data_IF_491456465824
#
_entry.id   IF_491456465824
#
_cell.length_a   1.000
_cell.length_b   1.000
_cell.length_c   1.000
_cell.angle_alpha   90.00
_cell.angle_beta   90.00
_cell.angle_gamma   90.00
#
_symmetry.space_group_name_H-M   'P 1'
#
loop_
_entity.id
_entity.type
_entity.pdbx_description
1 polymer ?
#
# COMPACT_ATOMS: atom_id res chain seq x y z
N UNK A 1 12.23 -11.91 -9.43
CA UNK A 1 10.88 -11.87 -8.58
C UNK A 1 10.84 -10.34 -8.40
N UNK A 2 10.14 -9.47 -8.63
CA UNK A 2 10.00 -7.80 -8.05
C UNK A 2 8.62 -7.95 -6.84
N UNK A 3 8.99 -7.20 -5.38
CA UNK A 3 8.78 -7.53 -4.50
C UNK A 3 6.46 -8.15 -4.63
N UNK A 4 6.12 -7.00 -5.44
CA UNK A 4 4.67 -7.42 -6.04
C UNK A 4 4.31 -8.33 -6.54
N UNK A 5 4.79 -9.03 -7.58
CA UNK A 5 4.64 -10.32 -7.17
C UNK A 5 4.89 -11.44 -6.42
N UNK A 6 5.87 -11.03 -5.68
CA UNK A 6 6.08 -12.14 -4.19
C UNK A 6 4.68 -11.56 -3.69
N UNK A 7 4.28 -10.95 -3.14
CA UNK A 7 3.33 -10.50 -2.67
C UNK A 7 1.54 -10.83 -3.53
N UNK A 8 1.82 -10.66 -4.64
CA UNK A 8 0.39 -11.53 -5.09
C UNK A 8 0.45 -13.12 -5.08
N UNK A 9 1.64 -13.84 -5.30
CA UNK A 9 1.88 -15.10 -5.30
C UNK A 9 1.47 -15.63 -3.30
N UNK A 10 2.47 -14.64 -2.82
CA UNK A 10 1.73 -15.29 -1.26
C UNK A 10 0.54 -15.35 -0.55
N UNK A 11 -0.19 -13.99 -1.50
CA UNK A 11 -1.61 -13.71 -0.89
C UNK A 11 -2.26 -14.52 -1.55
N UNK A 12 -2.42 -15.22 -2.71
CA UNK A 12 -2.95 -16.57 -3.15
C UNK A 12 -3.05 -17.85 -2.18
N UNK A 13 -1.91 -18.06 -2.02
CA UNK A 13 -1.61 -18.86 -0.70
C UNK A 13 -2.15 -19.02 0.39
N UNK A 14 -2.46 -17.57 0.90
CA UNK A 14 -2.28 -17.69 2.10
C UNK A 14 -3.69 -17.02 2.12
N UNK A 15 -4.89 -16.77 1.21
CA UNK A 15 -6.05 -16.00 1.15
C UNK A 15 -6.75 -15.65 2.54
N UNK A 16 -6.69 -16.81 3.16
CA UNK A 16 -7.74 -16.73 4.51
C UNK A 16 -6.69 -16.27 5.87
N UNK A 17 -5.25 -16.09 5.77
CA UNK A 17 -4.55 -15.85 6.78
C UNK A 17 -5.10 -13.95 7.01
N UNK A 18 -4.40 -14.04 8.12
CA UNK A 18 -3.95 -12.56 8.93
C UNK A 18 -2.95 -12.16 7.54
N UNK A 19 -3.32 -10.69 7.04
CA UNK A 19 -1.72 -10.16 6.21
C UNK A 19 -1.12 -8.58 7.39
N UNK A 20 -2.38 -8.01 7.67
CA UNK A 20 -2.54 -6.61 8.70
C UNK A 20 -3.61 -6.90 10.17
N UNK A 21 -2.90 -6.47 10.98
CA UNK A 21 -3.35 -6.43 11.83
C UNK A 21 -3.27 -4.71 12.50
N UNK A 22 -4.20 -3.89 12.35
CA UNK A 22 -3.96 -2.20 12.09
C UNK A 22 -4.97 -1.83 13.69
N UNK A 23 -4.77 -2.13 14.97
CA UNK A 23 -5.04 -1.49 16.22
C UNK A 23 -5.39 -0.24 16.46
N UNK A 24 -5.23 0.61 15.31
CA UNK A 24 -5.71 2.20 14.88
C UNK A 24 -7.05 2.34 14.80
N UNK A 25 -7.49 1.19 13.63
CA UNK A 25 -8.71 1.43 13.39
C UNK A 25 -9.17 0.02 13.76
N UNK A 26 -8.98 -0.99 14.46
CA UNK A 26 -9.66 -2.17 15.18
C UNK A 26 -9.41 -3.20 13.75
N UNK A 27 -8.96 -2.66 12.60
CA UNK A 27 -9.40 -3.99 11.33
C UNK A 27 -7.94 -4.72 11.32
N UNK A 28 -9.01 -6.00 11.31
CA UNK A 28 -7.76 -6.94 10.53
C UNK A 28 -8.02 -7.91 9.31
N UNK A 29 -7.31 -7.59 8.40
CA UNK A 29 -7.32 -7.43 6.80
C UNK A 29 -6.31 -9.07 6.44
N UNK A 30 -7.32 -9.96 6.06
CA UNK A 30 -6.68 -10.81 5.45
C UNK A 30 -6.14 -10.54 3.87
N UNK A 31 -5.15 -11.47 3.89
CA UNK A 31 -4.21 -11.78 2.22
C UNK A 31 -5.17 -11.61 1.13
N UNK A 32 -6.60 -12.26 1.02
CA UNK A 32 -7.07 -12.32 0.15
C UNK A 32 -7.86 -10.65 -0.06
N UNK A 33 -8.44 -9.73 0.96
CA UNK A 33 -8.82 -8.63 1.24
C UNK A 33 -7.57 -7.87 0.87
N UNK A 34 -6.79 -7.65 1.57
CA UNK A 34 -5.44 -6.87 0.86
C UNK A 34 -4.87 -6.94 -0.36
N UNK A 35 -4.73 -8.21 -1.32
CA UNK A 35 -4.67 -8.24 -2.60
C UNK A 35 -5.55 -7.22 -3.34
N UNK A 36 -7.25 -7.43 -3.11
CA UNK A 36 -8.26 -7.09 -3.76
C UNK A 36 -8.54 -5.57 -3.33
N UNK A 37 -7.93 -5.24 -2.69
CA UNK A 37 -7.61 -3.45 -1.85
C UNK A 37 -6.55 -2.98 -2.51
N UNK A 38 -5.58 -3.50 -2.44
CA UNK A 38 -4.81 -3.39 -3.48
C UNK A 38 -4.47 -2.90 -4.58
N UNK A 39 -5.15 -4.08 -5.53
CA UNK A 39 -5.86 -3.87 -7.18
C UNK A 39 -6.62 -3.14 -7.49
N UNK A 40 -7.49 -2.98 -6.37
CA UNK A 40 -8.52 -1.30 -6.70
C UNK A 40 -7.70 -0.08 -6.47
N UNK A 41 -6.81 0.27 -5.73
CA UNK A 41 -5.92 1.18 -5.27
C UNK A 41 -4.94 1.71 -6.27
N UNK A 42 -4.55 0.21 -7.10
CA UNK A 42 -3.41 0.16 -8.42
C UNK A 42 -3.85 0.73 -9.97
N UNK A 43 -5.00 0.26 -10.04
CA UNK A 43 -6.48 0.67 -11.04
C UNK A 43 -6.54 2.51 -10.87
N UNK A 44 -6.35 2.64 -9.40
CA UNK A 44 -7.34 4.22 -9.18
C UNK A 44 -5.67 5.33 -9.74
N UNK A 45 -4.74 4.48 -9.04
CA UNK A 45 -3.09 5.31 -9.43
C UNK A 45 -2.37 5.61 -10.64
N UNK A 46 -2.82 4.23 -11.45
CA UNK A 46 -2.41 4.20 -12.79
C UNK A 46 -2.60 5.72 -14.05
N UNK A 47 -3.79 6.36 -13.13
CA UNK A 47 -4.66 6.92 -14.07
C UNK A 47 -3.88 8.28 -13.56
N UNK A 48 -2.78 8.31 -12.57
CA UNK A 48 -1.81 9.78 -12.02
C UNK A 48 -0.88 9.63 -13.14
N UNK A 49 -0.29 10.56 -13.94
CA UNK A 49 0.89 10.68 -14.67
C UNK A 49 2.47 10.26 -13.84
N UNK A 50 1.98 11.12 -12.92
CA UNK A 50 3.70 11.24 -12.34
C UNK A 50 4.08 9.45 -12.13
N UNK A 51 5.55 9.69 -11.61
CA UNK A 51 6.00 7.97 -11.51
C UNK A 51 6.02 8.16 -9.93
N UNK A 52 6.28 8.91 -9.38
CA UNK A 52 6.36 9.26 -8.16
C UNK A 52 5.16 9.39 -7.40
N UNK A 53 4.48 8.96 -6.60
CA UNK A 53 3.27 9.06 -5.90
C UNK A 53 4.03 9.19 -4.15
N UNK A 54 3.52 10.39 -3.52
CA UNK A 54 3.68 10.67 -2.18
C UNK A 54 2.46 9.97 -1.07
N UNK A 55 2.91 9.59 -0.21
CA UNK A 55 1.98 8.41 0.55
C UNK A 55 1.99 9.23 2.01
N UNK A 56 1.32 10.64 2.40
CA UNK A 56 1.22 11.12 3.67
C UNK A 56 0.18 10.38 4.48
N UNK A 57 0.08 9.36 4.81
CA UNK A 57 -1.04 8.45 5.84
C UNK A 57 -0.22 7.97 6.79
N UNK A 58 -0.69 7.85 7.97
CA UNK A 58 -0.76 7.60 9.46
C UNK A 58 -0.56 5.85 9.36
N UNK A 59 0.70 4.90 10.45
CA UNK A 59 0.70 4.11 10.36
C UNK A 59 -0.46 3.19 10.48
N UNK A 60 -1.17 2.82 9.23
CA UNK A 60 -2.33 2.28 9.05
C UNK A 60 -2.27 0.75 8.59
N UNK A 61 -3.04 0.19 8.45
CA UNK A 61 -3.95 -1.11 7.22
C UNK A 61 -3.88 0.14 5.75
N UNK A 62 -4.41 1.40 5.64
CA UNK A 62 -4.43 2.50 4.83
C UNK A 62 -3.04 2.23 3.95
N UNK A 63 -1.95 2.89 4.63
CA UNK A 63 -0.50 2.85 4.55
C UNK A 63 -0.13 1.78 3.86
N UNK A 64 -0.25 0.54 4.60
CA UNK A 64 0.38 -0.55 3.40
C UNK A 64 -0.32 -1.20 2.16
N UNK A 65 -1.65 -0.60 2.43
CA UNK A 65 -2.53 -0.76 1.01
C UNK A 65 -2.11 0.05 0.40
N UNK A 66 -2.24 1.03 0.36
CA UNK A 66 -1.85 2.54 -0.50
C UNK A 66 -0.42 2.07 -1.28
N UNK A 67 0.53 1.66 -0.41
CA UNK A 67 1.97 1.10 -0.79
C UNK A 67 2.06 -0.13 -1.60
N UNK A 68 1.24 -0.89 -1.54
CA UNK A 68 1.32 -1.82 -2.46
C UNK A 68 0.34 -1.80 -3.47
N UNK A 69 -0.45 -0.52 -3.49
CA UNK A 69 -1.08 -0.57 -4.97
C UNK A 69 -0.50 0.07 -5.53
N UNK A 70 0.43 1.46 -5.43
CA UNK A 70 1.32 2.08 -5.86
C UNK A 70 2.08 1.38 -6.61
N UNK A 71 2.82 0.02 -5.83
CA UNK A 71 4.16 -0.48 -6.29
C UNK A 71 3.59 -1.74 -7.89
N UNK A 72 2.15 -1.90 -7.65
CA UNK A 72 1.18 -2.60 -7.98
C UNK A 72 1.04 -2.09 -9.20
N UNK A 73 0.54 -0.54 -9.42
CA UNK A 73 0.66 0.49 -10.21
C UNK A 73 1.67 0.55 -10.88
N UNK A 74 3.02 -0.03 -11.11
CA UNK A 74 3.88 0.24 -11.50
C UNK A 74 4.88 1.81 -11.06
N UNK A 75 4.50 1.73 -10.53
CA UNK A 75 4.47 3.44 -9.91
C UNK A 75 5.96 3.50 -8.42
N UNK A 76 6.51 4.27 -8.10
CA UNK A 76 7.29 4.97 -6.82
C UNK A 76 6.48 5.24 -5.70
N UNK A 77 6.41 4.69 -4.64
CA UNK A 77 5.84 5.33 -3.32
C UNK A 77 6.96 6.07 -2.51
N UNK A 78 6.51 7.31 -2.71
CA UNK A 78 7.20 8.08 -1.69
C UNK A 78 7.00 8.27 -0.30
N UNK A 79 7.38 7.81 0.40
CA UNK A 79 6.78 7.70 2.04
C UNK A 79 7.02 9.56 2.75
N UNK A 80 6.27 10.03 3.10
CA UNK A 80 6.18 11.26 4.17
C UNK A 80 5.38 10.77 5.22
N UNK A 81 6.65 11.43 6.32
CA UNK A 81 5.96 11.38 7.65
C UNK A 81 5.00 12.17 7.63
N UNK A 82 3.79 11.61 8.36
CA UNK A 82 2.51 12.51 8.09
C UNK A 82 2.59 13.32 9.44
N UNK A 83 3.38 13.51 10.45
CA UNK A 83 3.58 14.37 11.54
C UNK A 83 4.38 15.27 11.13
N UNK A 84 5.30 15.58 10.27
CA UNK A 84 6.54 16.72 10.02
C UNK A 84 5.87 17.15 8.52
N UNK A 85 5.50 16.22 7.52
CA UNK A 85 4.71 16.75 6.27
C UNK A 85 5.84 16.84 5.20
N UNK A 86 5.42 16.94 4.00
CA UNK A 86 6.09 17.04 2.68
C UNK A 86 7.59 17.81 2.61
N UNK A 87 7.14 19.22 3.41
CA UNK A 87 7.71 20.53 3.31
C UNK A 87 9.37 19.77 3.92
N UNK A 88 8.95 19.50 5.63
CA UNK A 88 10.22 19.40 6.50
C UNK A 88 10.99 18.35 5.93
N UNK A 89 10.58 16.85 5.19
CA UNK A 89 10.99 15.85 4.52
C UNK A 89 11.37 15.88 3.79
N UNK A 90 11.93 17.32 3.03
CA UNK A 90 12.24 17.39 1.65
C UNK A 90 13.50 18.07 1.70
N UNK A 91 13.78 18.53 2.62
CA UNK A 91 14.73 19.55 3.45
C UNK A 91 16.07 18.79 3.57
#
# INVERSE_FOLDING_TARGET
MILHHEFIRQAKSLGDKLAIIDRTTERRVTYSKALIASLILAKRFKRINDGFIGIMIPTSAGSMLATLGVVMAGKVPVMINYSTGAAENSE
#
